data_IF_139464768868
#
_entry.id   IF_139464768868
#
_cell.length_a   1.000
_cell.length_b   1.000
_cell.length_c   1.000
_cell.angle_alpha   90.00
_cell.angle_beta   90.00
_cell.angle_gamma   90.00
#
_symmetry.space_group_name_H-M   'P 1'
#
loop_
_entity.id
_entity.type
_entity.pdbx_description
1 polymer ?
#
# COMPACT_ATOMS: atom_id res chain seq x y z
N UNK A 1 15.68 -16.28 10.45
CA UNK A 1 14.50 -15.73 10.78
C UNK A 1 13.95 -14.51 11.12
N UNK A 2 13.29 -13.65 10.43
CA UNK A 2 12.53 -12.68 10.64
C UNK A 2 11.75 -12.43 12.16
N UNK A 3 12.52 -11.26 12.13
CA UNK A 3 11.41 -11.17 13.64
C UNK A 3 10.43 -10.32 13.54
N UNK A 4 8.92 -10.92 14.42
CA UNK A 4 7.73 -10.22 13.94
C UNK A 4 8.01 -8.83 14.33
N UNK A 5 6.80 -7.68 13.78
CA UNK A 5 6.92 -6.67 14.36
C UNK A 5 5.98 -6.55 15.25
N UNK A 6 6.17 -5.30 16.06
CA UNK A 6 4.50 -5.16 17.05
C UNK A 6 3.81 -5.16 16.46
N UNK A 7 2.63 -5.82 16.96
CA UNK A 7 1.07 -5.79 16.19
C UNK A 7 0.78 -4.15 17.04
N UNK A 8 0.89 -3.50 18.33
CA UNK A 8 0.14 -2.77 18.26
C UNK A 8 0.86 -1.38 17.81
N UNK A 9 2.32 -1.44 17.69
CA UNK A 9 2.87 -0.15 16.61
C UNK A 9 2.18 -0.52 15.02
N UNK A 10 1.66 -1.48 14.06
CA UNK A 10 1.54 -2.01 13.36
C UNK A 10 0.13 -1.37 13.26
N UNK A 11 -0.96 -1.80 14.07
CA UNK A 11 -2.01 -1.14 14.36
C UNK A 11 -2.19 0.46 14.36
N UNK A 12 -1.48 0.73 14.80
CA UNK A 12 -1.14 2.18 15.21
C UNK A 12 -0.13 2.82 14.24
N UNK A 13 0.53 3.01 12.87
CA UNK A 13 0.91 2.77 11.85
C UNK A 13 -0.25 3.31 10.74
N UNK A 14 -0.88 2.01 10.61
CA UNK A 14 -2.48 1.60 9.82
C UNK A 14 -3.59 2.74 10.32
N UNK A 15 -3.30 3.20 11.32
CA UNK A 15 -4.54 3.78 11.78
C UNK A 15 -6.10 3.48 12.36
N UNK A 16 -5.69 2.07 12.98
CA UNK A 16 -6.36 1.43 13.57
C UNK A 16 -6.69 0.64 15.10
N UNK A 17 -5.63 1.98 15.76
CA UNK A 17 -5.67 1.49 17.21
C UNK A 17 -6.78 0.67 17.53
N UNK A 18 -8.08 2.15 17.67
CA UNK A 18 -9.57 1.86 17.97
C UNK A 18 -10.11 0.81 17.70
N UNK A 19 -9.91 0.16 16.52
CA UNK A 19 -10.76 -0.70 16.23
C UNK A 19 -10.02 -2.41 16.16
N UNK A 20 -8.90 -2.22 16.67
CA UNK A 20 -8.35 -3.52 17.06
C UNK A 20 -9.18 -4.59 17.76
N UNK A 21 -10.27 -4.24 18.41
CA UNK A 21 -11.37 -5.42 19.14
C UNK A 21 -12.52 -6.08 18.24
N UNK A 22 -12.63 -5.24 16.81
CA UNK A 22 -13.84 -5.13 16.10
C UNK A 22 -13.61 -6.47 15.19
N UNK A 23 -15.03 -6.59 14.87
CA UNK A 23 -15.21 -8.04 13.96
C UNK A 23 -14.70 -7.50 12.20
N UNK A 24 -14.16 -8.16 11.62
CA UNK A 24 -14.39 -7.70 9.84
C UNK A 24 -15.76 -6.95 9.89
N UNK A 25 -16.63 -7.68 9.63
CA UNK A 25 -18.31 -6.74 9.23
C UNK A 25 -18.23 -5.73 9.91
N UNK A 26 -17.67 -5.50 11.04
CA UNK A 26 -18.05 -3.90 11.33
C UNK A 26 -16.79 -2.65 11.01
N UNK A 27 -16.02 -3.57 10.20
CA UNK A 27 -15.31 -2.26 9.51
C UNK A 27 -15.85 -1.54 8.01
N UNK A 28 -15.25 -0.48 7.80
CA UNK A 28 -15.59 -0.20 6.52
C UNK A 28 -15.05 -0.24 5.48
N UNK A 29 -14.81 -0.28 4.18
CA UNK A 29 -14.20 -1.34 2.99
C UNK A 29 -12.37 -1.04 3.24
N UNK A 30 -12.78 0.35 3.34
CA UNK A 30 -10.93 1.19 3.73
C UNK A 30 -10.16 0.66 4.90
N UNK A 31 -11.23 0.39 6.28
CA UNK A 31 -10.18 0.19 7.29
C UNK A 31 -10.02 -1.27 7.46
N UNK A 32 -10.99 -2.41 6.01
CA UNK A 32 -10.79 -3.54 6.28
C UNK A 32 -9.53 -3.66 5.06
N UNK A 33 -9.21 -2.72 4.46
CA UNK A 33 -7.96 -3.11 3.70
C UNK A 33 -6.48 -2.91 4.38
N UNK A 34 -6.87 -1.72 5.48
CA UNK A 34 -5.79 -1.39 5.85
C UNK A 34 -5.60 -2.64 7.52
N UNK A 35 -6.47 -3.31 7.78
CA UNK A 35 -6.19 -4.75 8.29
C UNK A 35 -5.61 -6.15 7.54
N UNK A 36 -5.87 -5.84 6.71
CA UNK A 36 -4.20 -6.79 5.33
C UNK A 36 -3.42 -5.95 5.70
N UNK A 37 -3.41 -5.27 4.83
CA UNK A 37 -1.92 -4.58 4.91
C UNK A 37 -1.10 -4.69 6.23
N UNK A 38 -2.13 -4.29 7.43
CA UNK A 38 -1.18 -4.81 9.01
C UNK A 38 -1.01 -6.32 9.04
N UNK A 39 -2.05 -7.26 8.70
CA UNK A 39 -1.54 -8.52 8.94
C UNK A 39 -0.59 -8.85 8.24
N UNK A 40 0.25 -8.42 6.50
CA UNK A 40 0.66 -9.07 5.75
C UNK A 40 2.37 -8.35 6.43
N UNK A 41 2.05 -6.89 7.29
CA UNK A 41 2.82 -6.52 7.49
C UNK A 41 3.67 -7.33 9.02
N UNK A 42 3.34 -7.50 9.95
CA UNK A 42 3.06 -8.50 11.12
C UNK A 42 3.84 -9.44 10.79
N UNK A 43 4.03 -9.75 9.60
CA UNK A 43 4.87 -10.94 9.31
C UNK A 43 6.51 -10.63 8.71
N UNK A 44 6.71 -9.08 8.94
CA UNK A 44 7.87 -8.74 8.56
C UNK A 44 8.40 -9.16 7.06
N UNK A 45 7.76 -8.87 5.75
CA UNK A 45 8.01 -9.54 4.65
C UNK A 45 8.93 -8.70 4.27
N UNK A 46 10.06 -8.55 3.58
CA UNK A 46 10.58 -8.52 2.59
C UNK A 46 10.21 -7.50 1.58
N UNK A 47 9.33 -8.31 0.69
CA UNK A 47 8.12 -7.39 -0.33
C UNK A 47 6.59 -7.74 -0.04
N UNK A 48 6.02 -6.48 -0.05
CA UNK A 48 4.52 -6.38 -0.03
C UNK A 48 4.18 -6.64 -1.47
N UNK A 49 3.21 -7.08 -1.91
CA UNK A 49 2.79 -7.86 -3.12
C UNK A 49 1.34 -7.14 -2.89
N UNK A 50 0.85 -6.23 -3.76
CA UNK A 50 -0.73 -5.61 -3.69
C UNK A 50 -1.29 -5.32 -5.17
N UNK A 51 -2.46 -6.17 -5.66
CA UNK A 51 -3.37 -6.14 -6.44
C UNK A 51 -4.31 -5.37 -6.55
N UNK A 52 -3.98 -4.16 -7.17
CA UNK A 52 -4.96 -3.45 -7.31
C UNK A 52 -5.94 -2.82 -5.74
N UNK A 53 -4.64 -2.57 -4.76
CA UNK A 53 -5.21 -2.12 -3.60
C UNK A 53 -6.44 -0.69 -3.53
N UNK A 54 -6.60 -0.46 -4.32
CA UNK A 54 -7.66 0.55 -4.51
C UNK A 54 -9.13 0.52 -5.22
N UNK A 55 -8.87 -0.59 -5.65
CA UNK A 55 -10.05 -0.59 -7.04
C UNK A 55 -11.75 -0.95 -6.57
N UNK A 56 -11.81 -0.97 -4.99
CA UNK A 56 -13.42 -0.93 -4.70
C UNK A 56 -13.25 0.29 -3.84
N UNK A 57 -12.40 1.10 -3.60
CA UNK A 57 -12.76 2.12 -2.92
C UNK A 57 -12.44 3.70 -3.61
N UNK A 58 -13.05 4.65 -2.66
CA UNK A 58 -13.37 5.93 -3.35
C UNK A 58 -12.28 6.28 -3.55
N UNK A 59 -12.03 7.59 -3.84
CA UNK A 59 -10.45 7.86 -4.20
C UNK A 59 -10.01 8.66 -3.48
N UNK A 60 -10.70 9.57 -2.12
CA UNK A 60 -9.83 9.63 -0.88
C UNK A 60 -9.82 8.78 -0.21
N UNK A 61 -10.43 7.44 0.01
CA UNK A 61 -10.21 6.34 0.44
C UNK A 61 -9.24 5.34 0.24
N UNK A 62 -8.97 5.43 -1.21
CA UNK A 62 -7.61 5.15 -2.29
C UNK A 62 -6.18 5.71 -2.02
N UNK A 63 -7.03 7.25 -1.41
CA UNK A 63 -5.50 7.98 -1.43
C UNK A 63 -5.03 7.78 -0.39
N UNK A 64 -5.39 7.61 0.78
CA UNK A 64 -5.27 7.12 2.22
C UNK A 64 -4.70 5.78 2.11
N UNK A 65 -5.25 4.55 1.33
CA UNK A 65 -4.22 3.30 1.59
C UNK A 65 -2.99 3.40 0.81
N UNK A 66 -2.86 3.76 -0.37
CA UNK A 66 -1.58 4.56 -1.30
C UNK A 66 -0.64 5.36 -0.26
N UNK A 67 -1.23 6.41 0.48
CA UNK A 67 -0.09 6.86 1.18
C UNK A 67 0.37 6.64 2.33
N UNK A 68 -0.57 5.37 3.04
CA UNK A 68 0.09 4.30 4.06
C UNK A 68 1.07 3.13 3.33
N UNK A 69 0.31 2.66 2.59
CA UNK A 69 2.09 2.21 1.23
C UNK A 69 3.31 2.59 1.43
N UNK A 70 2.87 4.05 0.76
CA UNK A 70 3.91 4.57 0.59
C UNK A 70 4.83 4.83 1.97
N UNK A 71 4.18 5.09 2.87
CA UNK A 71 4.82 5.33 4.06
C UNK A 71 5.25 4.00 4.92
N UNK A 72 4.71 3.04 5.34
CA UNK A 72 5.06 2.05 4.96
C UNK A 72 6.60 0.93 4.62
N UNK A 73 6.55 1.53 3.26
CA UNK A 73 7.86 0.57 2.61
C UNK A 73 9.29 1.76 2.92
N UNK A 74 8.97 2.75 3.22
CA UNK A 74 10.16 3.94 3.68
C UNK A 74 10.15 3.20 5.33
N UNK A 75 9.78 3.94 6.20
CA UNK A 75 9.75 3.54 7.32
C UNK A 75 10.58 1.63 7.99
N UNK A 76 9.50 1.39 6.88
CA UNK A 76 10.31 -0.36 7.36
C UNK A 76 11.07 -0.73 6.42
N UNK A 77 11.64 -0.11 5.43
CA UNK A 77 12.58 -0.60 4.49
C UNK A 77 12.23 -1.77 3.44
N UNK A 78 10.92 -1.84 2.82
CA UNK A 78 9.94 -2.96 2.30
C UNK A 78 10.02 -2.54 0.73
N UNK A 79 9.97 -3.63 0.17
CA UNK A 79 9.74 -3.10 -1.30
C UNK A 79 8.08 -3.45 -1.58
N UNK A 80 7.47 -2.66 -2.00
CA UNK A 80 5.88 -2.77 -2.55
C UNK A 80 6.03 -2.86 -4.08
N UNK A 81 5.05 -3.98 -4.25
CA UNK A 81 5.15 -3.82 -5.26
C UNK A 81 3.18 -3.92 -5.86
N UNK A 82 2.55 -2.88 -6.75
CA UNK A 82 1.44 -2.76 -6.63
C UNK A 82 1.36 -2.96 -8.08
N UNK A 83 0.07 -3.59 -8.57
CA UNK A 83 -0.99 -3.71 -9.44
C UNK A 83 -1.95 -3.05 -9.75
N UNK A 84 -1.50 -2.18 -11.09
CA UNK A 84 -2.73 -1.42 -10.84
C UNK A 84 -3.07 -0.57 -12.20
N UNK A 85 -4.26 -0.28 -12.54
CA UNK A 85 -4.54 0.18 -13.65
C UNK A 85 -4.74 1.93 -13.90
N UNK A 86 -4.72 2.58 -12.35
CA UNK A 86 -4.04 4.08 -12.31
C UNK A 86 -3.20 4.50 -12.35
N UNK A 87 -3.08 4.63 -13.89
CA UNK A 87 -1.86 5.11 -14.10
C UNK A 87 -1.18 6.69 -13.60
N UNK A 88 -2.46 7.67 -12.53
CA UNK A 88 -2.24 8.97 -11.79
C UNK A 88 -1.10 8.12 -11.01
N UNK A 89 -1.19 7.04 -10.38
CA UNK A 89 -0.34 7.15 -9.83
C UNK A 89 1.35 6.65 -9.88
N UNK A 90 1.56 6.55 -11.16
CA UNK A 90 3.26 6.31 -11.51
C UNK A 90 3.83 6.96 -11.27
N UNK A 91 3.93 8.87 -10.89
CA UNK A 91 4.77 9.10 -10.62
C UNK A 91 5.45 8.74 -9.44
N UNK A 92 4.54 8.04 -8.45
CA UNK A 92 5.05 8.05 -6.95
C UNK A 92 5.84 6.61 -6.35
N UNK A 93 5.85 6.00 -8.08
CA UNK A 93 6.72 4.25 -7.95
C UNK A 93 8.23 5.18 -8.32
N UNK A 94 8.85 4.39 -7.25
CA UNK A 94 10.61 4.22 -7.66
C UNK A 94 10.75 3.71 -8.67
N UNK A 95 9.81 2.80 -9.32
CA UNK A 95 10.25 1.94 -10.78
C UNK A 95 8.76 1.74 -11.17
N UNK A 96 8.34 1.92 -12.39
CA UNK A 96 7.05 1.61 -13.33
C UNK A 96 7.50 1.05 -14.31
N UNK A 97 6.85 -0.05 -14.00
CA UNK A 97 6.93 -1.18 -15.11
C UNK A 97 5.38 -0.90 -16.02
N UNK A 98 5.55 -1.10 -16.91
CA UNK A 98 4.42 -0.75 -18.16
C UNK A 98 4.18 -2.07 -19.21
N UNK A 99 3.40 -2.63 -18.99
CA UNK A 99 3.25 -4.20 -19.12
C UNK A 99 1.79 -3.96 -20.18
N UNK A 100 2.01 -4.96 -21.97
CA UNK A 100 0.91 -4.59 -22.56
C UNK A 100 1.31 -5.73 -23.56
N UNK A 101 0.15 -6.40 -23.53
CA UNK A 101 -0.11 -7.68 -24.27
C UNK A 101 0.96 -8.64 -23.99
N UNK A 102 0.89 -9.08 -22.55
CA UNK A 102 1.97 -10.12 -21.76
C UNK A 102 3.60 -9.37 -21.87
N UNK A 103 3.86 -8.77 -22.39
CA UNK A 103 5.31 -8.34 -22.46
C UNK A 103 5.53 -6.97 -21.72
N UNK A 104 6.89 -6.59 -21.24
CA UNK A 104 7.31 -4.73 -21.14
C UNK A 104 7.28 -4.27 -22.02
N UNK A 105 6.72 -3.14 -21.76
CA UNK A 105 6.80 -1.78 -23.07
C UNK A 105 7.58 -0.76 -22.61
N UNK A 106 7.69 -0.54 -21.27
CA UNK A 106 8.97 0.09 -21.00
C UNK A 106 9.23 0.25 -19.51
N UNK A 107 10.28 0.65 -18.57
CA UNK A 107 10.84 0.63 -17.59
C UNK A 107 11.24 2.20 -17.36
N UNK A 108 10.01 3.02 -16.51
CA UNK A 108 11.02 4.16 -15.78
C UNK A 108 11.27 4.22 -14.40
N UNK A 109 12.29 4.93 -14.13
CA UNK A 109 13.00 5.00 -12.76
C UNK A 109 12.75 6.31 -12.21
N UNK A 110 12.38 6.82 -11.22
CA UNK A 110 12.38 7.76 -10.51
C UNK A 110 13.14 8.29 -9.03
N UNK A 111 13.88 8.48 -9.58
CA UNK A 111 15.62 9.82 -8.32
C UNK A 111 14.18 10.12 -7.36
N UNK A 112 13.23 10.96 -7.21
CA UNK A 112 12.55 11.58 -6.63
C UNK A 112 11.09 11.56 -6.88
N UNK A 113 10.41 10.03 -6.13
CA UNK A 113 8.85 9.92 -6.83
C UNK A 113 7.89 10.82 -5.63
N UNK A 114 6.96 11.13 -6.20
CA UNK A 114 6.07 12.27 -5.82
C UNK A 114 5.15 11.08 -4.31
N UNK A 115 4.92 12.04 -3.58
CA UNK A 115 4.34 11.66 -2.55
C UNK A 115 2.83 11.59 -3.04
N UNK A 116 1.97 10.66 -2.50
CA UNK A 116 0.78 9.85 -2.73
C UNK A 116 -0.33 11.57 -2.99
N UNK A 117 -0.14 11.94 -1.70
CA UNK A 117 -0.64 13.27 -1.17
C UNK A 117 -1.05 14.54 -2.24
N UNK A 118 -0.44 14.05 -3.26
CA UNK A 118 0.24 15.45 -4.13
C UNK A 118 -0.70 15.15 -5.44
N UNK A 119 -1.12 13.68 -5.54
CA UNK A 119 -1.51 13.31 -6.64
C UNK A 119 -2.97 13.28 -6.57
N UNK A 120 -3.61 14.22 -8.11
CA UNK A 120 -5.01 13.85 -7.84
C UNK A 120 -5.38 13.05 -9.12
N UNK A 121 -7.07 12.63 -8.85
CA UNK A 121 -7.02 11.18 -9.37
C UNK A 121 -8.77 11.15 -9.41
#
# INVERSE_FOLDING_TARGET
KKDILPVHQILEDVGLKEHKKQFPGQLSGGEQQRVSIARALCKNPNILLCDEPTGALDSDTGKMILSLLQNMCRTYHKTTIIVTHNAAIAPCGDKVISIHNGTISSIITHEHPMDIKEVEW
#
